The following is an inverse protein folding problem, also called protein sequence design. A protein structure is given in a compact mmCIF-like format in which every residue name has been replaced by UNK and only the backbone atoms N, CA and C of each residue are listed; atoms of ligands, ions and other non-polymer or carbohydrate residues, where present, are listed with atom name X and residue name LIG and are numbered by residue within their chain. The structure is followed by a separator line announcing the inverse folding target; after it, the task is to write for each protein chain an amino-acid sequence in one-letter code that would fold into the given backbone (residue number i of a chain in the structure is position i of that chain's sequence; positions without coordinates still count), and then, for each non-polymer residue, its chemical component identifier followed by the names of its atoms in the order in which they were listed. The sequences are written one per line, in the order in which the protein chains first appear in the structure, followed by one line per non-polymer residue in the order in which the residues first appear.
data_IF_376133226190
#
_entry.id   IF_376133226190
#
_cell.length_a   1.000
_cell.length_b   1.000
_cell.length_c   1.000
_cell.angle_alpha   90.00
_cell.angle_beta   90.00
_cell.angle_gamma   90.00
#
_symmetry.space_group_name_H-M   'P 1'
#
loop_
_entity.id
_entity.type
_entity.pdbx_description
1 polymer ?
#
# COMPACT_ATOMS: atom_id res chain seq x y z
N UNK A 1 38.12 -24.89 -24.03
CA UNK A 1 36.25 -24.20 -23.81
C UNK A 1 36.26 -23.04 -23.84
N UNK A 2 36.34 -21.92 -24.66
CA UNK A 2 36.50 -20.63 -24.47
C UNK A 2 35.18 -20.17 -23.81
N UNK A 3 35.43 -19.42 -22.65
CA UNK A 3 34.61 -18.51 -21.39
C UNK A 3 34.04 -16.95 -22.66
N UNK A 4 32.13 -17.61 -22.31
CA UNK A 4 31.64 -16.53 -23.30
C UNK A 4 31.50 -15.00 -22.21
N UNK A 5 31.90 -14.35 -23.19
CA UNK A 5 31.78 -12.78 -22.06
C UNK A 5 30.60 -12.24 -21.52
N UNK A 6 29.67 -13.06 -22.38
CA UNK A 6 28.38 -12.66 -21.82
C UNK A 6 27.83 -13.56 -20.45
N UNK A 7 28.81 -14.17 -19.74
CA UNK A 7 28.54 -14.96 -18.74
C UNK A 7 29.22 -14.65 -17.76
N UNK A 8 29.65 -13.47 -17.55
CA UNK A 8 30.48 -12.58 -16.41
C UNK A 8 28.93 -12.03 -15.75
N UNK A 9 28.21 -12.97 -15.16
CA UNK A 9 26.98 -12.16 -14.02
C UNK A 9 26.61 -12.82 -12.35
N UNK A 10 26.85 -11.93 -12.26
CA UNK A 10 26.94 -11.98 -10.07
C UNK A 10 26.35 -13.12 -9.91
N UNK A 11 24.90 -13.32 -10.42
CA UNK A 11 24.46 -15.06 -10.23
C UNK A 11 24.75 -15.84 -10.75
N UNK A 12 25.48 -16.04 -12.07
CA UNK A 12 26.26 -17.60 -12.61
C UNK A 12 24.67 -17.61 -13.49
N UNK A 13 23.95 -17.33 -14.04
CA UNK A 13 22.86 -17.26 -14.90
C UNK A 13 22.87 -16.69 -16.18
N UNK A 14 22.64 -17.70 -17.37
CA UNK A 14 22.71 -16.71 -18.33
C UNK A 14 21.49 -15.33 -18.90
N UNK A 15 21.42 -14.46 -19.48
CA UNK A 15 20.74 -13.46 -19.61
C UNK A 15 19.49 -14.02 -20.47
N UNK A 16 19.06 -15.30 -20.77
CA UNK A 16 17.88 -15.98 -21.09
C UNK A 16 17.29 -16.32 -19.13
N UNK A 17 17.89 -17.24 -18.72
CA UNK A 17 17.03 -17.90 -17.64
C UNK A 17 16.51 -16.28 -16.90
N UNK A 18 17.56 -15.32 -16.63
CA UNK A 18 17.21 -14.39 -16.03
C UNK A 18 16.05 -13.74 -16.07
N UNK A 19 15.75 -13.86 -17.73
CA UNK A 19 14.31 -13.45 -18.06
C UNK A 19 13.33 -13.90 -17.60
N UNK A 20 13.29 -15.70 -18.14
CA UNK A 20 12.22 -16.19 -17.89
C UNK A 20 11.90 -16.29 -16.36
N UNK A 21 13.12 -16.44 -15.17
CA UNK A 21 12.80 -16.36 -13.93
C UNK A 21 11.51 -14.89 -13.83
N UNK A 22 12.33 -13.82 -14.30
CA UNK A 22 12.13 -12.43 -13.91
C UNK A 22 10.33 -12.27 -14.32
N UNK A 23 10.25 -13.26 -16.23
CA UNK A 23 8.96 -13.51 -16.37
C UNK A 23 7.59 -14.03 -15.29
N UNK A 24 8.37 -14.97 -14.94
CA UNK A 24 7.33 -15.88 -14.22
C UNK A 24 7.26 -14.98 -12.57
N UNK A 25 8.26 -14.37 -11.76
CA UNK A 25 8.26 -13.57 -11.14
C UNK A 25 7.25 -12.45 -10.85
N UNK A 26 7.20 -11.65 -12.26
CA UNK A 26 6.30 -10.31 -12.62
C UNK A 26 4.88 -10.74 -12.75
N UNK A 27 4.98 -12.17 -13.46
CA UNK A 27 3.51 -12.58 -13.31
C UNK A 27 2.17 -12.95 -11.59
N UNK A 28 3.19 -13.44 -11.15
CA UNK A 28 2.73 -13.40 -9.72
C UNK A 28 2.73 -12.56 -9.03
N UNK A 29 3.58 -11.53 -9.13
CA UNK A 29 4.08 -10.06 -8.68
C UNK A 29 2.87 -9.37 -8.53
N UNK A 30 2.66 -9.12 -10.17
CA UNK A 30 1.50 -8.29 -10.39
C UNK A 30 0.33 -9.06 -10.34
N UNK A 31 -0.24 -10.36 -10.17
CA UNK A 31 -1.22 -10.86 -9.52
C UNK A 31 -1.83 -10.79 -8.15
N UNK A 32 -0.69 -10.82 -7.68
CA UNK A 32 -0.65 -10.59 -5.78
C UNK A 32 -1.01 -8.89 -5.41
N UNK A 33 -0.24 -7.80 -6.34
CA UNK A 33 -0.42 -6.20 -5.95
C UNK A 33 -1.17 -5.70 -6.23
N UNK A 34 -2.41 -6.64 -7.59
CA UNK A 34 -3.78 -6.02 -7.99
C UNK A 34 -4.37 -6.48 -6.39
N UNK A 35 -4.68 -7.87 -6.21
CA UNK A 35 -5.39 -7.76 -5.01
C UNK A 35 -4.89 -7.21 -3.77
N UNK A 36 -4.03 -6.57 -3.37
CA UNK A 36 -3.51 -6.09 -1.89
C UNK A 36 -4.31 -4.66 -2.43
N UNK A 37 -3.65 -4.43 -3.57
CA UNK A 37 -4.67 -2.64 -3.79
C UNK A 37 -6.31 -2.62 -3.55
N UNK A 38 -7.03 -3.81 -3.82
CA UNK A 38 -8.55 -3.84 -3.59
C UNK A 38 -8.11 -3.89 -2.01
N UNK A 39 -7.40 -4.73 -1.43
CA UNK A 39 -7.77 -5.04 0.03
C UNK A 39 -7.27 -3.82 0.64
N UNK A 40 -6.51 -2.80 0.46
CA UNK A 40 -6.10 -1.66 0.99
C UNK A 40 -7.27 -0.66 1.02
N UNK A 41 -7.81 -0.60 -0.31
CA UNK A 41 -8.76 0.38 -0.97
C UNK A 41 -10.26 0.17 0.43
N UNK A 42 -10.57 -1.57 0.61
CA UNK A 42 -11.46 -1.40 1.17
C UNK A 42 -11.39 -1.25 2.26
N UNK A 43 -10.14 -1.59 3.22
CA UNK A 43 -9.80 -1.40 4.63
C UNK A 43 -9.80 0.29 4.87
N UNK A 44 -9.58 0.94 3.33
CA UNK A 44 -9.24 2.76 3.66
C UNK A 44 -10.89 3.17 4.39
N UNK A 45 -11.77 2.43 3.35
CA UNK A 45 -13.18 3.23 3.30
C UNK A 45 -13.46 2.55 4.44
N UNK A 46 -13.16 1.55 5.09
CA UNK A 46 -13.66 1.08 6.77
C UNK A 46 -12.80 2.40 7.50
N UNK A 47 -11.83 2.32 7.59
CA UNK A 47 -11.03 3.10 8.53
C UNK A 47 -9.44 3.54 7.85
N UNK A 48 -10.06 4.98 7.32
CA UNK A 48 -9.26 6.00 6.85
C UNK A 48 -8.28 6.13 7.54
N UNK A 49 -7.16 5.92 7.16
CA UNK A 49 -5.63 6.59 8.26
C UNK A 49 -5.52 7.24 7.67
N UNK A 50 -5.22 8.11 6.71
CA UNK A 50 -5.07 9.38 6.08
C UNK A 50 -6.19 10.26 6.92
N UNK A 51 -6.64 11.18 7.17
CA UNK A 51 -7.98 12.15 7.68
C UNK A 51 -7.67 13.13 6.45
N UNK A 52 -8.55 14.11 5.99
CA UNK A 52 -7.87 15.14 5.26
C UNK A 52 -7.19 16.41 5.81
N UNK A 53 -7.37 17.39 4.92
CA UNK A 53 -6.45 18.35 5.83
C UNK A 53 -6.70 19.01 6.45
N UNK A 54 -8.03 18.56 7.33
CA UNK A 54 -8.54 19.21 8.23
C UNK A 54 -8.93 18.04 9.51
N UNK A 55 -8.19 16.56 8.96
CA UNK A 55 -7.86 15.63 10.02
C UNK A 55 -8.65 15.06 11.11
N UNK A 56 -8.49 14.72 12.29
CA UNK A 56 -9.03 14.46 13.21
C UNK A 56 -9.89 15.93 14.28
N UNK A 57 -9.86 16.86 13.02
CA UNK A 57 -10.53 18.48 14.17
C UNK A 57 -11.65 18.11 13.77
N UNK A 58 -12.58 17.79 12.77
CA UNK A 58 -14.31 17.53 12.53
C UNK A 58 -14.82 16.56 14.20
N UNK A 59 -13.63 15.46 14.44
CA UNK A 59 -14.32 14.91 15.88
C UNK A 59 -14.08 15.49 16.80
N UNK A 60 -12.92 16.95 16.94
CA UNK A 60 -12.88 17.44 18.18
C UNK A 60 -13.95 18.57 17.97
N UNK A 61 -14.12 18.98 16.92
CA UNK A 61 -15.90 19.84 16.87
C UNK A 61 -16.68 19.25 17.24
N UNK A 62 -17.12 17.77 16.50
CA UNK A 62 -18.23 17.11 17.17
C UNK A 62 -18.54 17.01 19.00
N UNK A 63 -17.18 16.56 19.51
CA UNK A 63 -17.03 16.54 20.81
C UNK A 63 -17.43 18.12 21.74
N UNK A 64 -16.96 19.14 21.17
CA UNK A 64 -17.26 20.51 21.18
C UNK A 64 -18.58 20.93 21.27
N UNK A 65 -19.13 20.32 20.06
CA UNK A 65 -20.29 20.64 19.94
C UNK A 65 -21.56 20.06 20.76
N UNK A 66 -21.12 18.69 20.94
CA UNK A 66 -21.95 17.77 22.10
C UNK A 66 -21.67 18.58 23.81
N UNK A 67 -20.44 19.13 23.90
CA UNK A 67 -20.31 19.41 25.01
C UNK A 67 -21.06 20.78 25.62
N UNK A 68 -21.21 21.81 24.58
CA UNK A 68 -21.80 22.87 24.42
C UNK A 68 -23.39 22.37 24.61
N UNK A 69 -23.69 21.39 24.15
CA UNK A 69 -25.08 20.96 24.28
C UNK A 69 -25.10 20.91 25.41
N UNK A 70 -24.38 19.94 26.10
CA UNK A 70 -24.77 19.67 27.33
C UNK A 70 -24.85 20.32 28.46
N UNK A 71 -23.69 21.07 28.36
CA UNK A 71 -23.91 22.49 29.01
C UNK A 71 -25.21 23.74 28.92
N UNK A 72 -25.62 23.64 28.11
CA UNK A 72 -26.93 24.07 27.54
C UNK A 72 -28.10 23.80 28.43
N UNK A 73 -27.98 22.39 28.44
CA UNK A 73 -29.16 21.45 28.95
C UNK A 73 -29.38 21.10 30.45
N UNK A 74 -27.61 21.37 30.99
CA UNK A 74 -27.77 20.64 32.22
C UNK A 74 -26.96 22.01 33.06
N UNK A 75 -26.72 23.07 32.81
CA UNK A 75 -26.59 24.44 33.33
C UNK A 75 -27.74 25.40 34.13
#
# INVERSE_FOLDING_TARGET
MARDPSTDTLSGLTAQEAKEFHRLFMLGFIGFTVIAIIAHFLVWSWRPWFPGVGGYAELQGAVEHASQLAQTFFG
#
